data_IF_408985795593
#
_entry.id   IF_408985795593
#
_cell.length_a   1.000
_cell.length_b   1.000
_cell.length_c   1.000
_cell.angle_alpha   90.00
_cell.angle_beta   90.00
_cell.angle_gamma   90.00
#
_symmetry.space_group_name_H-M   'P 1'
#
loop_
_entity.id
_entity.type
_entity.pdbx_description
1 polymer ?
#
# COMPACT_ATOMS: atom_id res chain seq x y z
N UNK A 1 6.64 -4.05 44.06
CA UNK A 1 6.81 -4.86 42.86
C UNK A 1 5.66 -5.39 42.50
N UNK A 2 4.94 -6.30 43.07
CA UNK A 2 3.67 -7.22 43.30
C UNK A 2 2.18 -6.10 43.22
N UNK A 3 1.98 -5.36 43.87
CA UNK A 3 0.85 -4.32 43.68
C UNK A 3 0.45 -3.87 42.13
N UNK A 4 2.22 -2.97 41.61
CA UNK A 4 2.28 -3.07 40.05
C UNK A 4 1.78 -3.97 38.93
N UNK A 5 2.20 -5.37 39.49
CA UNK A 5 2.50 -6.76 38.70
C UNK A 5 0.88 -6.58 38.26
N UNK A 6 0.56 -6.88 39.65
CA UNK A 6 -1.29 -7.24 39.79
C UNK A 6 -2.10 -5.98 39.31
N UNK A 7 -1.87 -5.21 39.03
CA UNK A 7 -2.65 -3.32 38.69
C UNK A 7 -2.28 -3.77 37.21
N UNK A 8 -1.20 -4.01 36.07
CA UNK A 8 -1.05 -4.26 34.94
C UNK A 8 -1.69 -5.91 34.53
N UNK A 9 -1.40 -6.96 35.31
CA UNK A 9 -2.11 -8.13 34.88
C UNK A 9 -3.37 -7.75 34.44
N UNK A 10 -4.40 -7.24 35.49
CA UNK A 10 -5.65 -7.01 35.53
C UNK A 10 -6.40 -5.80 34.55
N UNK A 11 -5.05 -5.00 34.36
CA UNK A 11 -5.82 -3.64 33.19
C UNK A 11 -5.14 -3.78 31.93
N UNK A 12 -3.81 -3.79 31.65
CA UNK A 12 -3.33 -3.36 30.82
C UNK A 12 -2.97 -5.18 29.87
N UNK A 13 -2.58 -6.08 30.35
CA UNK A 13 -2.37 -7.50 30.05
C UNK A 13 -3.99 -7.83 29.10
N UNK A 14 -4.92 -7.82 29.59
CA UNK A 14 -6.60 -8.05 29.46
C UNK A 14 -6.69 -6.98 27.63
N UNK A 15 -5.97 -5.50 28.26
CA UNK A 15 -6.52 -4.82 26.87
C UNK A 15 -5.60 -5.06 25.94
N UNK A 16 -4.25 -5.82 25.70
CA UNK A 16 -2.96 -5.91 24.76
C UNK A 16 -3.85 -7.06 24.39
N UNK A 17 -3.96 -7.93 24.72
CA UNK A 17 -4.87 -9.31 24.34
C UNK A 17 -6.03 -8.97 23.52
N UNK A 18 -6.86 -8.11 23.91
CA UNK A 18 -8.01 -8.07 22.82
C UNK A 18 -7.84 -6.92 21.74
N UNK A 19 -6.36 -6.33 21.58
CA UNK A 19 -6.23 -5.48 20.48
C UNK A 19 -5.28 -6.48 19.75
N UNK A 20 -4.60 -7.25 20.66
CA UNK A 20 -3.76 -8.55 18.92
C UNK A 20 -4.62 -9.25 18.29
N UNK A 21 -5.76 -9.26 18.79
CA UNK A 21 -7.07 -10.35 18.51
C UNK A 21 -7.99 -9.81 17.65
N UNK A 22 -8.05 -8.48 17.33
CA UNK A 22 -8.89 -8.05 16.50
C UNK A 22 -8.57 -8.26 15.25
N UNK A 23 -9.54 -9.10 14.50
CA UNK A 23 -9.29 -10.01 13.40
C UNK A 23 -8.61 -8.79 12.07
N UNK A 24 -9.24 -7.14 12.13
CA UNK A 24 -8.59 -6.41 11.52
C UNK A 24 -7.50 -6.31 11.69
N UNK A 25 -6.68 -6.30 12.65
CA UNK A 25 -5.76 -6.49 12.81
C UNK A 25 -4.61 -7.42 13.16
N UNK A 26 -5.12 -8.42 13.08
CA UNK A 26 -4.58 -9.53 12.70
C UNK A 26 -4.69 -9.59 11.00
N UNK A 27 -5.45 -9.48 10.36
CA UNK A 27 -5.39 -9.86 8.82
C UNK A 27 -4.31 -8.23 8.54
N UNK A 28 -4.33 -7.21 9.23
CA UNK A 28 -3.30 -6.46 8.35
C UNK A 28 -1.70 -6.80 9.23
N UNK A 29 -1.71 -6.92 10.47
CA UNK A 29 0.00 -7.81 10.55
C UNK A 29 -0.24 -8.91 9.96
N UNK A 30 -0.99 -9.75 9.29
CA UNK A 30 -0.73 -10.81 8.46
C UNK A 30 -0.11 -10.71 6.76
N UNK A 31 -0.90 -9.12 6.43
CA UNK A 31 -0.88 -8.84 5.29
C UNK A 31 1.09 -8.48 5.25
N UNK A 32 1.11 -7.77 6.12
CA UNK A 32 2.71 -7.02 6.14
C UNK A 32 3.79 -8.34 6.79
N UNK A 33 2.98 -9.57 6.82
CA UNK A 33 4.48 -10.84 7.00
C UNK A 33 4.25 -11.08 5.77
N UNK A 34 2.88 -11.56 4.84
CA UNK A 34 3.13 -11.80 3.10
C UNK A 34 3.79 -10.92 2.52
N UNK A 35 3.98 -9.87 2.72
CA UNK A 35 5.21 -8.69 1.21
C UNK A 35 5.89 -9.07 2.05
N UNK A 36 6.72 -9.09 3.10
CA UNK A 36 7.97 -9.49 3.03
C UNK A 36 9.18 -10.21 2.29
N UNK A 37 8.38 -11.21 1.49
CA UNK A 37 9.73 -11.43 0.83
C UNK A 37 9.61 -11.07 -0.31
N UNK A 38 8.85 -9.85 -1.12
CA UNK A 38 8.90 -8.95 -1.96
C UNK A 38 10.25 -7.84 -1.82
N UNK A 39 9.67 -7.32 -0.39
CA UNK A 39 10.53 -6.24 0.22
C UNK A 39 11.79 -6.72 0.35
N UNK A 40 12.53 -7.84 0.97
CA UNK A 40 13.46 -8.82 1.27
C UNK A 40 14.07 -8.40 -0.37
N UNK A 41 13.84 -9.02 -1.26
CA UNK A 41 14.29 -9.11 -2.78
C UNK A 41 14.24 -7.71 -3.32
N UNK A 42 13.70 -6.61 -3.24
CA UNK A 42 14.02 -5.23 -3.45
C UNK A 42 14.77 -4.72 -2.90
N UNK A 43 14.68 -4.63 -1.15
CA UNK A 43 16.04 -4.27 -0.66
C UNK A 43 17.61 -5.23 -0.78
N UNK A 44 17.22 -5.92 -1.09
CA UNK A 44 18.60 -6.55 -1.87
C UNK A 44 19.40 -5.64 -2.90
N UNK A 45 18.05 -5.81 -3.85
CA UNK A 45 18.54 -4.95 -5.11
C UNK A 45 18.83 -3.47 -4.71
N UNK A 46 18.33 -2.86 -4.06
CA UNK A 46 18.81 -1.51 -3.53
C UNK A 46 20.11 -1.19 -2.66
N UNK A 47 20.32 -2.11 -2.09
CA UNK A 47 21.83 -2.44 -1.52
C UNK A 47 22.39 -2.36 -2.45
N UNK A 48 22.98 -3.52 -3.35
CA UNK A 48 23.64 -3.61 -4.10
C UNK A 48 24.06 -2.92 -5.48
N UNK A 49 22.64 -2.11 -5.67
CA UNK A 49 23.06 -0.47 -6.52
C UNK A 49 23.29 0.36 -5.55
N UNK A 50 23.58 0.64 -4.17
CA UNK A 50 24.09 1.30 -3.30
C UNK A 50 25.53 1.05 -3.31
N UNK A 51 26.12 -0.31 -3.48
CA UNK A 51 27.71 -0.75 -3.81
C UNK A 51 28.33 -0.20 -4.92
N UNK A 52 26.81 -0.66 -6.03
CA UNK A 52 28.04 -0.98 -6.98
C UNK A 52 27.98 0.36 -8.14
N UNK A 53 26.81 1.19 -8.03
CA UNK A 53 26.40 2.42 -8.44
C UNK A 53 26.92 3.53 -7.91
N UNK A 54 25.80 3.67 -5.98
CA UNK A 54 26.26 5.36 -5.70
C UNK A 54 27.70 5.42 -5.07
N UNK A 55 28.28 4.12 -4.27
CA UNK A 55 29.27 4.45 -4.06
C UNK A 55 30.48 4.41 -4.36
N UNK A 56 30.70 4.00 -5.21
CA UNK A 56 31.69 4.14 -6.48
C UNK A 56 31.50 5.50 -7.42
N UNK A 57 30.74 5.51 -7.71
CA UNK A 57 29.78 6.83 -8.16
C UNK A 57 30.40 8.10 -7.28
N UNK A 58 30.40 8.20 -6.42
CA UNK A 58 30.54 9.18 -5.47
C UNK A 58 32.33 9.05 -4.69
N UNK A 59 33.09 7.95 -5.47
CA UNK A 59 34.40 8.10 -5.39
C UNK A 59 35.12 8.13 -6.74
N UNK A 60 34.18 8.62 -7.89
CA UNK A 60 34.22 9.27 -9.39
C UNK A 60 34.77 8.05 -10.54
N UNK A 61 34.67 6.34 -9.41
CA UNK A 61 34.85 5.33 -10.27
C UNK A 61 33.60 4.93 -11.27
N UNK A 62 33.84 6.12 -12.24
CA UNK A 62 32.61 5.52 -13.14
C UNK A 62 33.44 4.29 -14.56
N UNK A 63 34.18 4.69 -14.72
CA UNK A 63 34.75 3.48 -15.33
C UNK A 63 34.45 1.93 -14.69
N UNK A 64 34.12 1.49 -13.87
CA UNK A 64 33.62 0.62 -12.81
C UNK A 64 32.14 0.26 -13.06
N UNK A 65 31.36 1.58 -13.28
CA UNK A 65 29.79 1.49 -12.88
C UNK A 65 29.91 1.82 -14.24
N UNK A 66 30.08 1.66 -14.92
CA UNK A 66 30.11 1.56 -16.62
C UNK A 66 30.29 0.23 -17.23
N UNK A 67 31.09 -0.41 -16.32
CA UNK A 67 31.69 -1.77 -17.13
C UNK A 67 30.22 -2.77 -15.85
N UNK A 68 29.56 -2.49 -14.85
CA UNK A 68 28.40 -2.68 -14.15
C UNK A 68 27.28 -2.87 -14.23
N UNK A 69 26.80 -1.86 -15.74
CA UNK A 69 25.35 -1.58 -15.76
C UNK A 69 24.63 -2.67 -16.24
N UNK A 70 25.06 -3.68 -16.76
CA UNK A 70 24.45 -5.19 -16.41
C UNK A 70 23.64 -5.53 -15.23
N UNK A 71 24.42 -5.67 -14.22
CA UNK A 71 23.87 -5.78 -12.75
C UNK A 71 22.85 -4.80 -12.39
N UNK A 72 23.29 -3.21 -12.52
CA UNK A 72 22.52 -2.07 -12.21
C UNK A 72 21.17 -2.23 -12.70
N UNK A 73 21.36 -2.78 -14.27
CA UNK A 73 19.65 -2.83 -15.10
C UNK A 73 18.77 -4.60 -14.11
N UNK A 74 19.73 -5.25 -14.30
CA UNK A 74 19.02 -6.52 -13.31
C UNK A 74 18.04 -5.95 -11.80
N UNK A 75 19.37 -4.97 -11.14
CA UNK A 75 18.74 -4.92 -9.89
C UNK A 75 17.22 -4.16 -10.20
N UNK A 76 17.31 -2.79 -10.98
CA UNK A 76 16.93 -2.31 -11.77
C UNK A 76 14.99 -2.77 -11.19
N UNK A 77 15.56 -3.68 -12.71
CA UNK A 77 14.16 -4.69 -12.99
C UNK A 77 13.61 -5.27 -11.31
N UNK A 78 14.06 -6.10 -10.86
CA UNK A 78 13.87 -6.61 -9.58
C UNK A 78 12.83 -5.12 -8.77
N UNK A 79 13.69 -4.23 -8.58
CA UNK A 79 13.24 -3.35 -7.48
C UNK A 79 11.81 -3.10 -7.56
N UNK A 80 11.57 -2.41 -9.40
CA UNK A 80 10.39 -2.57 -10.07
C UNK A 80 9.17 -3.52 -9.94
N UNK A 81 9.47 -4.75 -10.03
CA UNK A 81 8.87 -6.00 -9.47
C UNK A 81 8.26 -5.94 -8.03
N UNK A 82 8.87 -5.05 -7.42
CA UNK A 82 8.76 -5.65 -6.09
C UNK A 82 8.81 -3.94 -5.32
N UNK A 83 9.62 -3.56 -4.56
CA UNK A 83 9.75 -2.42 -3.79
C UNK A 83 8.55 -0.90 -4.41
N UNK A 84 8.72 -0.89 -5.67
CA UNK A 84 7.99 0.18 -6.90
C UNK A 84 6.42 0.37 -6.95
N UNK A 85 6.52 -1.75 -6.72
CA UNK A 85 5.06 -1.55 -6.44
C UNK A 85 4.25 -2.44 -5.26
N UNK A 86 4.90 -2.21 -4.19
CA UNK A 86 4.63 -2.56 -3.23
C UNK A 86 3.31 -2.02 -2.24
N UNK A 87 2.87 -1.74 -2.67
CA UNK A 87 1.43 -0.99 -2.17
C UNK A 87 0.14 -1.83 -3.55
N UNK A 88 0.86 -2.20 -4.49
CA UNK A 88 0.16 -2.99 -5.27
C UNK A 88 -0.16 -4.32 -4.66
N UNK A 89 1.17 -4.76 -3.94
CA UNK A 89 1.04 -6.30 -3.56
C UNK A 89 0.57 -6.41 -2.63
N UNK A 90 0.77 -5.31 -1.84
CA UNK A 90 -0.05 -4.66 -0.08
C UNK A 90 -1.49 -4.94 -0.40
N UNK A 91 -2.07 -4.33 -1.39
CA UNK A 91 -3.52 -4.13 -1.49
C UNK A 91 -4.09 -5.38 -1.60
N UNK A 92 -3.61 -5.89 -2.86
CA UNK A 92 -4.16 -7.65 -2.73
C UNK A 92 -3.98 -8.74 -1.60
N UNK A 93 -2.78 -8.80 -0.65
CA UNK A 93 -3.04 -9.07 0.29
C UNK A 93 -3.45 -9.12 1.56
N UNK A 94 -3.89 -7.68 1.40
CA UNK A 94 -4.58 -7.34 2.51
C UNK A 94 -6.29 -7.50 2.36
N UNK A 95 -6.97 -7.81 1.76
CA UNK A 95 -7.93 -8.24 1.33
C UNK A 95 -8.19 -9.65 1.23
N UNK A 96 -7.05 -10.54 0.85
CA UNK A 96 -6.96 -11.87 1.15
C UNK A 96 -6.76 -12.26 2.36
N UNK A 97 -5.85 -11.99 3.28
CA UNK A 97 -5.93 -11.86 4.51
C UNK A 97 -7.11 -11.60 5.84
N UNK A 98 -7.89 -10.83 5.17
CA UNK A 98 -8.90 -9.97 5.97
C UNK A 98 -10.11 -11.01 5.81
N UNK A 99 -10.08 -11.37 4.69
CA UNK A 99 -11.26 -12.71 4.26
C UNK A 99 -10.57 -13.69 4.84
N UNK A 100 -9.71 -14.25 5.00
CA UNK A 100 -9.15 -15.88 5.56
C UNK A 100 -9.53 -15.50 7.35
N UNK A 101 -9.28 -14.28 7.64
CA UNK A 101 -9.72 -14.14 9.06
C UNK A 101 -11.28 -14.07 8.96
N UNK A 102 -12.07 -13.69 8.39
CA UNK A 102 -13.95 -14.23 7.98
C UNK A 102 -13.92 -14.95 7.87
N UNK A 103 -13.08 -16.27 7.49
CA UNK A 103 -13.50 -17.38 6.84
C UNK A 103 -14.44 -16.89 5.08
N UNK A 104 -14.59 -16.54 4.39
CA UNK A 104 -14.69 -16.11 3.26
C UNK A 104 -13.76 -16.30 2.21
N UNK A 105 -14.57 -16.79 0.75
CA UNK A 105 -13.18 -16.91 -0.07
C UNK A 105 -12.30 -15.64 -0.19
N UNK A 106 -10.83 -15.87 0.04
CA UNK A 106 -10.22 -15.06 0.08
C UNK A 106 -9.74 -14.49 -1.41
N UNK A 107 -9.59 -14.89 -2.55
CA UNK A 107 -9.11 -14.35 -4.07
C UNK A 107 -10.03 -13.13 -4.00
N UNK A 108 -11.26 -13.82 -4.32
CA UNK A 108 -12.13 -12.38 -4.48
C UNK A 108 -12.06 -11.15 -3.62
N UNK A 109 -11.44 -11.59 -2.50
CA UNK A 109 -11.47 -10.08 -1.68
C UNK A 109 -10.47 -9.48 -1.63
N UNK A 110 -8.99 -10.53 -2.04
CA UNK A 110 -8.22 -9.70 -2.83
C UNK A 110 -7.95 -8.80 -3.80
N UNK A 111 -8.99 -9.22 -5.06
CA UNK A 111 -9.52 -8.56 -5.96
C UNK A 111 -9.79 -7.62 -5.67
N UNK A 112 -11.09 -7.39 -4.84
CA UNK A 112 -11.72 -6.07 -4.49
C UNK A 112 -11.14 -4.97 -3.96
N UNK A 113 -10.15 -5.61 -2.93
CA UNK A 113 -9.24 -4.58 -2.15
C UNK A 113 -8.04 -3.76 -3.58
N UNK A 114 -7.79 -4.98 -4.22
CA UNK A 114 -6.97 -4.24 -5.29
C UNK A 114 -7.42 -3.59 -6.57
N UNK A 115 -8.92 -3.74 -6.56
CA UNK A 115 -9.41 -2.92 -7.60
C UNK A 115 -10.13 -1.80 -7.02
N UNK A 116 -10.22 -1.90 -5.82
CA UNK A 116 -10.44 -0.38 -5.12
C UNK A 116 -9.58 0.50 -4.74
N UNK A 117 -8.00 0.27 -4.78
CA UNK A 117 -6.75 0.71 -5.10
C UNK A 117 -6.63 1.37 -6.21
N UNK A 118 -6.68 0.39 -7.60
CA UNK A 118 -6.64 1.12 -8.67
C UNK A 118 -7.75 2.10 -8.52
N UNK A 119 -8.76 2.04 -8.86
CA UNK A 119 -9.55 2.43 -8.87
C UNK A 119 -9.98 4.07 -7.68
N UNK A 120 -8.99 4.03 -6.92
CA UNK A 120 -8.25 5.23 -6.09
C UNK A 120 -7.07 6.40 -6.89
N UNK A 121 -6.82 5.49 -8.32
CA UNK A 121 -5.66 6.31 -8.66
C UNK A 121 -5.91 7.42 -9.88
N UNK A 122 -5.08 8.28 -9.79
CA UNK A 122 -5.74 9.29 -11.03
C UNK A 122 -4.89 8.83 -12.03
N UNK A 123 -6.32 8.43 -12.89
CA UNK A 123 -6.37 7.95 -14.38
C UNK A 123 -6.11 9.01 -15.69
N UNK A 124 -5.69 10.60 -15.15
CA UNK A 124 -5.64 11.21 -15.86
C UNK A 124 -4.39 12.01 -15.43
N UNK A 125 -3.81 12.46 -16.66
CA UNK A 125 -2.40 13.48 -16.44
C UNK A 125 -2.49 14.78 -17.30
N UNK A 126 -2.80 15.40 -16.33
CA UNK A 126 -2.85 17.08 -17.34
C UNK A 126 -2.00 17.81 -17.07
N UNK A 127 -0.79 18.33 -18.46
CA UNK A 127 0.06 19.44 -18.12
C UNK A 127 -0.09 20.83 -18.63
N UNK A 128 -0.27 21.75 -17.99
CA UNK A 128 0.18 23.16 -18.48
C UNK A 128 1.01 23.57 -19.02
N UNK A 129 1.16 23.64 -20.24
CA UNK A 129 2.10 24.36 -21.07
C UNK A 129 2.39 25.95 -20.35
N UNK A 130 3.68 26.69 -20.57
CA UNK A 130 3.76 28.41 -20.43
C UNK A 130 3.10 28.72 -21.61
N UNK A 131 3.75 27.78 -23.03
CA UNK A 131 3.28 28.83 -24.67
C UNK A 131 2.45 27.71 -25.17
N UNK A 132 1.98 27.83 -26.03
CA UNK A 132 0.84 26.85 -27.09
C UNK A 132 1.50 26.12 -27.52
N UNK A 133 1.44 24.97 -28.11
CA UNK A 133 2.00 23.83 -28.66
C UNK A 133 1.92 24.29 -30.35
N UNK A 134 2.98 24.24 -31.09
CA UNK A 134 2.56 23.80 -32.87
C UNK A 134 2.01 23.10 -33.24
N UNK A 135 1.51 23.47 -34.69
CA UNK A 135 0.78 22.65 -35.01
C UNK A 135 0.77 20.98 -35.19
N UNK A 136 2.29 20.87 -35.61
CA UNK A 136 2.85 19.45 -36.05
C UNK A 136 2.58 18.67 -34.89
N UNK A 137 2.93 19.38 -33.44
CA UNK A 137 3.40 18.98 -32.29
C UNK A 137 1.89 18.53 -31.35
N UNK A 138 1.25 19.30 -31.72
CA UNK A 138 -0.45 18.78 -31.79
C UNK A 138 -0.66 17.79 -32.14
N UNK A 139 -0.55 17.66 -33.21
CA UNK A 139 -0.91 16.13 -34.29
C UNK A 139 -0.22 14.88 -33.73
N UNK A 140 1.40 15.08 -33.66
CA UNK A 140 1.61 14.23 -32.95
C UNK A 140 1.37 13.69 -31.69
N UNK A 141 0.73 14.40 -30.77
CA UNK A 141 0.27 14.34 -29.02
C UNK A 141 -1.10 14.03 -29.13
N UNK A 142 -1.95 14.14 -30.14
CA UNK A 142 -3.57 13.71 -30.81
C UNK A 142 -3.47 11.64 -31.24
N UNK A 143 -2.15 12.43 -32.12
CA UNK A 143 -2.08 10.58 -32.71
C UNK A 143 -1.72 9.91 -31.64
N UNK A 144 -0.82 10.00 -30.70
CA UNK A 144 -0.35 9.25 -29.25
C UNK A 144 -2.09 9.19 -28.08
N UNK A 145 -2.86 9.91 -28.99
CA UNK A 145 -3.77 9.64 -27.92
C UNK A 145 -4.24 10.62 -26.82
N UNK A 146 -3.28 11.86 -26.90
CA UNK A 146 -3.63 12.95 -26.11
C UNK A 146 -4.51 14.06 -26.31
N UNK A 147 -5.14 14.19 -25.54
CA UNK A 147 -6.39 15.56 -25.59
C UNK A 147 -5.61 17.16 -25.66
N UNK A 148 -5.53 17.42 -26.49
CA UNK A 148 -4.69 18.67 -26.59
C UNK A 148 -5.76 19.68 -26.55
N UNK A 149 -6.08 20.81 -25.40
CA UNK A 149 -6.71 22.19 -25.12
C UNK A 149 -6.08 23.08 -24.94
N UNK A 150 -5.82 24.02 -26.64
CA UNK A 150 -4.91 25.30 -26.22
C UNK A 150 -3.30 24.95 -25.62
N UNK A 151 -3.07 25.35 -24.04
CA UNK A 151 -2.03 25.08 -23.81
C UNK A 151 -1.83 23.48 -22.36
N UNK A 152 -3.12 23.00 -22.65
CA UNK A 152 -3.28 22.06 -21.62
C UNK A 152 -3.20 20.66 -22.66
N UNK A 153 -2.46 19.58 -22.53
CA UNK A 153 -1.96 18.34 -22.56
C UNK A 153 -2.59 17.31 -21.68
N UNK A 154 -3.54 16.70 -22.09
CA UNK A 154 -4.49 15.46 -21.12
C UNK A 154 -4.45 13.95 -21.43
N UNK A 155 -3.96 13.34 -20.95
CA UNK A 155 -3.85 11.64 -21.46
C UNK A 155 -4.92 11.18 -20.28
N UNK A 156 -5.43 10.18 -20.82
CA UNK A 156 -6.40 9.15 -20.11
C UNK A 156 -5.65 7.78 -19.83
N UNK A 157 -5.67 6.96 -19.31
CA UNK A 157 -5.03 5.44 -18.69
C UNK A 157 -3.37 5.93 -18.18
N UNK A 158 -2.84 6.89 -17.88
CA UNK A 158 -1.76 7.13 -17.19
C UNK A 158 -1.85 7.16 -15.67
N UNK A 159 -1.15 5.82 -15.00
CA UNK A 159 -0.93 6.22 -13.72
C UNK A 159 0.02 6.44 -13.74
N UNK A 160 0.52 7.74 -12.32
CA UNK A 160 1.84 7.72 -11.77
C UNK A 160 2.45 6.40 -11.02
N UNK A 161 3.20 6.22 -11.81
CA UNK A 161 3.54 4.64 -10.95
C UNK A 161 4.82 5.22 -10.32
N UNK A 162 5.86 6.02 -9.71
CA UNK A 162 7.05 6.18 -8.90
C UNK A 162 6.30 6.74 -8.02
N UNK A 163 5.20 7.52 -8.07
CA UNK A 163 4.14 8.12 -6.70
C UNK A 163 3.46 7.19 -6.19
N UNK A 164 2.33 6.77 -6.79
CA UNK A 164 1.44 5.70 -5.87
C UNK A 164 1.24 4.10 -5.50
N UNK A 165 2.26 3.64 -6.50
CA UNK A 165 2.29 2.34 -6.31
C UNK A 165 3.27 2.01 -5.34
N UNK A 166 4.44 2.76 -4.05
CA UNK A 166 4.92 2.15 -3.75
C UNK A 166 4.42 2.64 -2.21
N UNK A 167 4.69 3.28 -1.51
CA UNK A 167 4.39 3.19 0.13
C UNK A 167 2.90 4.43 -0.07
N UNK A 168 3.05 5.26 -0.52
CA UNK A 168 2.20 6.16 -0.65
C UNK A 168 0.72 5.44 -1.04
N UNK A 169 0.36 4.17 -1.49
CA UNK A 169 -0.99 3.43 -1.27
C UNK A 169 -1.21 2.87 -0.45
N UNK A 170 -0.25 2.70 0.55
CA UNK A 170 -0.98 2.18 1.75
C UNK A 170 -1.35 2.48 2.80
N UNK A 171 -2.16 3.80 2.90
CA UNK A 171 -2.83 4.60 3.88
C UNK A 171 -4.63 4.24 2.93
N UNK A 172 -3.90 3.97 1.81
CA UNK A 172 -5.23 4.18 0.73
C UNK A 172 -5.73 2.92 1.02
N UNK A 173 -5.02 1.74 1.13
CA UNK A 173 -5.79 0.40 0.68
C UNK A 173 -6.16 -0.03 2.13
N UNK A 174 -5.42 0.23 3.22
CA UNK A 174 -5.61 0.40 4.70
C UNK A 174 -7.24 0.90 5.04
N UNK A 175 -7.33 1.80 3.98
CA UNK A 175 -8.88 2.66 4.66
C UNK A 175 -9.96 1.72 3.33
N UNK A 176 -9.41 2.45 2.12
CA UNK A 176 -10.35 2.10 0.99
C UNK A 176 -10.62 0.55 0.67
N UNK A 177 -9.98 -0.01 0.84
CA UNK A 177 -9.54 -1.52 0.66
C UNK A 177 -10.59 -1.93 1.83
N UNK A 178 -10.24 -1.83 3.03
CA UNK A 178 -10.94 -1.96 3.99
C UNK A 178 -12.52 -2.01 3.84
N UNK A 179 -13.05 -0.26 3.26
CA UNK A 179 -14.42 -0.79 3.41
C UNK A 179 -15.02 -1.62 2.60
N UNK A 180 -13.94 -1.72 1.18
CA UNK A 180 -14.58 -2.40 0.36
C UNK A 180 -14.66 -4.41 1.07
N UNK A 181 -13.59 -4.67 1.04
CA UNK A 181 -13.69 -5.87 1.91
C UNK A 181 -14.71 -6.11 3.01
N UNK A 182 -15.01 -5.01 3.92
CA UNK A 182 -15.80 -5.13 4.84
C UNK A 182 -17.46 -5.53 4.30
N UNK A 183 -17.68 -4.73 2.63
CA UNK A 183 -18.96 -4.68 2.70
C UNK A 183 -18.86 -6.22 1.73
N UNK A 184 -17.93 -6.57 1.40
CA UNK A 184 -17.72 -7.75 0.45
C UNK A 184 -18.30 -8.89 1.73
N UNK A 185 -17.45 -9.02 2.80
CA UNK A 185 -17.33 -9.67 3.82
C UNK A 185 -18.90 -10.14 4.49
N UNK A 186 -19.29 -8.89 4.82
CA UNK A 186 -20.50 -9.01 5.19
C UNK A 186 -22.00 -9.54 4.38
N UNK A 187 -21.50 -8.78 3.04
CA UNK A 187 -22.91 -9.58 1.87
C UNK A 187 -22.11 -11.46 1.68
N UNK A 188 -21.41 -11.44 1.56
CA UNK A 188 -20.98 -13.12 2.02
C UNK A 188 -21.42 -13.77 2.98
N UNK A 189 -21.16 -13.00 4.31
CA UNK A 189 -21.81 -13.70 5.64
C UNK A 189 -23.29 -13.62 5.55
N UNK A 190 -24.09 -12.96 4.79
CA UNK A 190 -25.49 -12.66 4.68
C UNK A 190 -26.28 -13.57 3.48
N UNK A 191 -25.01 -14.53 3.23
CA UNK A 191 -25.42 -15.19 1.84
C UNK A 191 -26.16 -14.64 0.62
N UNK A 192 -25.69 -13.03 0.59
CA UNK A 192 -26.05 -12.52 -0.27
C UNK A 192 -25.68 -12.92 -1.93
N UNK A 193 -25.18 -13.96 -2.39
CA UNK A 193 -24.59 -14.39 -3.42
C UNK A 193 -25.61 -15.01 -4.22
N UNK A 194 -24.92 -15.99 -5.29
CA UNK A 194 -25.33 -16.29 -6.42
C UNK A 194 -25.31 -18.01 -5.88
N UNK A 195 -26.27 -18.73 -5.84
CA UNK A 195 -26.04 -19.94 -5.87
C UNK A 195 -25.61 -20.81 -6.76
N UNK A 196 -25.04 -21.89 -6.90
CA UNK A 196 -24.38 -22.66 -8.17
C UNK A 196 -25.25 -24.00 -7.54
N UNK A 197 -25.26 -24.82 -8.89
CA UNK A 197 -25.72 -26.40 -8.67
C UNK A 197 -24.68 -26.86 -8.18
N UNK A 198 -25.09 -28.23 -7.42
CA UNK A 198 -23.75 -29.21 -6.86
C UNK A 198 -22.92 -29.76 -7.93
N UNK A 199 -23.15 -29.58 -9.39
CA UNK A 199 -22.91 -30.62 -10.39
C UNK A 199 -21.50 -29.25 -10.77
N UNK A 200 -21.52 -28.27 -10.25
CA UNK A 200 -20.18 -27.13 -10.56
C UNK A 200 -19.14 -27.55 -9.46
N UNK A 201 -18.15 -27.11 -9.91
CA UNK A 201 -16.41 -27.40 -9.62
C UNK A 201 -16.75 -26.09 -8.57
N UNK A 202 -15.91 -26.99 -6.86
CA UNK A 202 -15.30 -25.99 -5.99
C UNK A 202 -15.07 -24.54 -6.27
N UNK A 203 -14.30 -24.53 -7.63
CA UNK A 203 -13.26 -23.47 -7.72
C UNK A 203 -14.19 -22.37 -8.48
N UNK A 204 -15.40 -23.17 -9.38
CA UNK A 204 -16.51 -21.83 -10.20
C UNK A 204 -16.78 -21.68 -9.03
N UNK A 205 -17.97 -22.46 -8.76
CA UNK A 205 -18.74 -22.15 -7.25
C UNK A 205 -18.34 -21.08 -6.81
N UNK A 206 -17.14 -21.08 -6.31
CA UNK A 206 -16.55 -19.78 -5.37
C UNK A 206 -16.52 -18.68 -6.05
N UNK A 207 -16.08 -18.76 -7.27
CA UNK A 207 -15.81 -16.87 -8.17
C UNK A 207 -17.50 -17.06 -8.11
N UNK A 208 -18.45 -17.13 -8.71
CA UNK A 208 -19.39 -17.13 -8.66
C UNK A 208 -20.71 -16.60 -7.89
N UNK A 209 -20.16 -16.90 -6.68
CA UNK A 209 -20.78 -16.51 -5.31
C UNK A 209 -20.33 -15.48 -4.75
N UNK A 210 -18.54 -14.65 -4.92
CA UNK A 210 -18.40 -13.86 -4.69
C UNK A 210 -18.37 -12.62 -5.95
N UNK A 211 -19.44 -12.60 -6.82
CA UNK A 211 -19.78 -12.24 -8.04
C UNK A 211 -20.80 -10.67 -7.12
N UNK A 212 -22.04 -10.88 -6.91
CA UNK A 212 -22.59 -10.03 -6.25
C UNK A 212 -21.57 -9.44 -5.01
N UNK A 213 -21.57 -9.84 -4.38
CA UNK A 213 -20.89 -9.28 -3.33
C UNK A 213 -19.32 -8.17 -3.52
N UNK A 214 -18.80 -8.98 -4.42
CA UNK A 214 -17.70 -7.79 -4.98
C UNK A 214 -18.15 -6.82 -5.71
N UNK A 215 -19.35 -7.09 -6.54
CA UNK A 215 -19.59 -5.86 -7.53
C UNK A 215 -20.21 -4.83 -6.59
N UNK A 216 -20.66 -5.25 -5.60
CA UNK A 216 -21.13 -4.51 -4.60
C UNK A 216 -20.52 -3.53 -3.77
N UNK A 217 -19.26 -4.13 -3.50
CA UNK A 217 -18.34 -3.29 -2.97
C UNK A 217 -17.61 -2.61 -3.63
N UNK A 218 -17.13 -2.93 -5.18
CA UNK A 218 -16.42 -2.21 -6.16
C UNK A 218 -17.56 -0.62 -6.51
N UNK A 219 -18.51 -0.79 -6.49
CA UNK A 219 -19.74 0.15 -6.65
C UNK A 219 -19.50 0.98 -5.58
N UNK A 220 -19.75 0.81 -4.27
CA UNK A 220 -19.86 1.48 -3.19
C UNK A 220 -18.41 2.84 -3.26
N UNK A 221 -17.26 1.59 -3.08
CA UNK A 221 -16.31 2.66 -3.44
C UNK A 221 -15.56 3.24 -4.59
N UNK A 222 -16.34 2.85 -5.60
CA UNK A 222 -16.54 3.77 -7.30
C UNK A 222 -17.31 5.18 -6.72
N UNK A 223 -18.48 4.95 -6.03
CA UNK A 223 -19.08 5.84 -5.82
C UNK A 223 -18.69 6.93 -4.45
N UNK A 224 -17.91 6.66 -3.52
CA UNK A 224 -16.75 6.89 -3.06
C UNK A 224 -15.73 8.00 -3.87
N UNK A 225 -15.07 7.25 -4.75
CA UNK A 225 -14.09 8.18 -5.46
C UNK A 225 -14.38 8.90 -6.38
N UNK A 226 -15.76 9.03 -7.37
CA UNK A 226 -16.16 9.45 -8.30
C UNK A 226 -16.76 11.36 -7.53
N UNK A 227 -17.00 10.68 -5.87
CA UNK A 227 -17.38 12.03 -5.04
C UNK A 227 -16.20 12.87 -5.32
N UNK A 228 -15.19 12.41 -4.44
CA UNK A 228 -13.90 13.05 -4.71
C UNK A 228 -13.29 13.83 -5.86
N UNK A 229 -13.71 13.20 -6.96
CA UNK A 229 -13.37 14.12 -8.44
C UNK A 229 -14.49 15.56 -8.85
N UNK A 230 -15.11 15.11 -7.78
CA UNK A 230 -16.21 16.31 -7.94
C UNK A 230 -15.38 17.92 -6.88
N UNK A 231 -14.74 17.35 -5.95
CA UNK A 231 -14.07 18.33 -5.38
C UNK A 231 -12.69 18.63 -6.18
N UNK A 232 -12.25 18.26 -7.48
CA UNK A 232 -10.84 17.81 -8.00
C UNK A 232 -9.86 17.60 -7.06
N UNK A 233 -10.05 16.47 -6.26
CA UNK A 233 -8.89 15.49 -5.78
C UNK A 233 -9.12 14.03 -6.28
N UNK A 234 -8.05 13.33 -5.58
CA UNK A 234 -8.41 11.98 -5.76
C UNK A 234 -8.44 11.05 -4.39
N UNK A 235 -9.12 9.75 -3.66
CA UNK A 235 -9.14 9.52 -2.59
C UNK A 235 -7.75 9.38 -2.31
N UNK A 236 -6.53 8.88 -3.36
CA UNK A 236 -5.69 9.12 -2.87
C UNK A 236 -4.45 9.93 -1.92
N UNK A 237 -4.48 11.10 -2.91
CA UNK A 237 -4.13 12.33 -2.38
C UNK A 237 -4.63 12.53 -1.32
N UNK A 238 -6.30 12.78 -1.31
CA UNK A 238 -6.74 13.07 -0.32
C UNK A 238 -6.43 12.32 1.16
N UNK A 239 -6.52 11.44 1.25
CA UNK A 239 -5.70 10.18 1.80
C UNK A 239 -4.38 10.65 2.72
N UNK A 240 -3.29 10.71 1.43
CA UNK A 240 -2.04 11.23 1.64
C UNK A 240 -2.00 12.16 2.19
N UNK A 241 -2.62 13.63 1.97
CA UNK A 241 -2.48 14.84 2.38
C UNK A 241 -3.26 14.77 3.90
N UNK A 242 -4.09 14.69 4.28
CA UNK A 242 -5.29 14.77 5.06
C UNK A 242 -4.87 13.84 6.24
N UNK A 243 -3.90 12.57 6.23
CA UNK A 243 -4.09 11.46 7.06
C UNK A 243 -2.88 11.02 6.95
N UNK A 244 -2.17 10.68 5.98
CA UNK A 244 -1.10 9.95 5.73
C UNK A 244 0.51 11.10 6.62
N UNK A 245 0.51 12.36 5.69
CA UNK A 245 1.56 13.34 6.14
C UNK A 245 1.54 13.53 7.20
N UNK A 246 0.55 13.82 8.16
CA UNK A 246 0.29 14.24 9.51
C UNK A 246 0.61 13.24 10.25
N UNK A 247 0.13 11.96 10.09
CA UNK A 247 0.28 10.65 11.22
C UNK A 247 1.80 10.19 10.99
N UNK A 248 2.79 10.28 9.61
CA UNK A 248 3.69 9.75 9.48
C UNK A 248 4.53 11.03 10.02
N UNK A 249 4.00 12.26 9.80
CA UNK A 249 5.17 12.94 10.56
C UNK A 249 5.11 12.81 12.33
N UNK A 250 4.30 13.19 12.39
CA UNK A 250 4.09 12.38 14.52
C UNK A 250 4.80 11.63 14.90
N UNK A 251 4.91 10.45 13.85
CA UNK A 251 5.40 9.25 14.61
C UNK A 251 7.22 9.79 14.23
N UNK A 252 7.64 10.34 13.38
CA UNK A 252 9.01 10.58 13.99
C UNK A 252 9.56 11.58 15.06
N UNK A 253 8.60 11.91 15.88
CA UNK A 253 9.46 12.65 16.79
C UNK A 253 9.42 11.58 18.18
N UNK A 254 10.88 12.09 18.51
CA UNK A 254 10.92 11.41 19.54
C UNK A 254 10.21 11.01 20.79
N UNK A 255 9.33 11.53 21.29
CA UNK A 255 8.02 11.31 22.21
C UNK A 255 7.42 10.41 21.79
N UNK A 256 6.80 10.22 20.16
CA UNK A 256 6.45 8.92 19.59
C UNK A 256 6.98 7.88 19.62
N UNK A 257 8.32 7.91 19.49
CA UNK A 257 9.29 6.40 18.99
C UNK A 257 9.79 6.15 20.88
N UNK A 258 9.64 7.26 21.62
CA UNK A 258 10.11 6.69 23.37
C UNK A 258 8.80 6.02 23.63
N UNK A 259 7.46 6.42 23.48
CA UNK A 259 6.27 5.72 23.71
C UNK A 259 5.96 4.24 23.14
N UNK A 260 6.20 4.52 21.77
CA UNK A 260 5.97 3.15 21.36
C UNK A 260 6.80 2.32 21.77
N UNK A 261 8.22 2.15 21.87
CA UNK A 261 9.33 1.43 22.41
C UNK A 261 8.99 1.45 23.85
N UNK A 262 8.57 1.96 24.75
CA UNK A 262 8.25 1.98 26.44
C UNK A 262 6.84 0.68 25.79
N UNK A 263 5.56 0.71 25.17
CA UNK A 263 4.76 -0.04 24.87
C UNK A 263 5.22 -1.54 24.40
N UNK A 264 5.71 -1.58 23.19
CA UNK A 264 6.21 -2.49 23.16
C UNK A 264 7.13 -3.21 24.23
N UNK A 265 8.07 -2.41 24.92
CA UNK A 265 9.03 -3.71 26.18
C UNK A 265 7.81 -3.92 27.49
N UNK A 266 6.90 -3.19 27.75
CA UNK A 266 6.00 -3.59 28.40
C UNK A 266 5.36 -4.99 28.04
N UNK A 267 4.85 -4.84 26.83
CA UNK A 267 4.25 -6.30 26.57
C UNK A 267 5.00 -7.23 26.64
N UNK A 268 6.42 -7.13 26.10
CA UNK A 268 7.55 -7.68 26.54
C UNK A 268 8.02 -8.68 28.12
N UNK A 269 7.77 -7.53 28.82
CA UNK A 269 8.01 -8.01 30.28
C UNK A 269 6.71 -8.96 30.56
N UNK A 270 5.57 -8.72 30.37
CA UNK A 270 4.71 -9.82 30.66
C UNK A 270 4.47 -10.65 30.24
N UNK A 271 5.27 -11.43 29.08
CA UNK A 271 5.51 -12.70 27.88
C UNK A 271 4.25 -12.14 26.92
N UNK A 272 3.96 -11.44 26.53
CA UNK A 272 2.96 -10.85 25.50
C UNK A 272 4.35 -10.64 24.15
N UNK A 273 4.48 -10.84 23.16
CA UNK A 273 5.12 -10.48 21.53
C UNK A 273 4.14 -9.19 21.96
N UNK A 274 5.39 -7.84 21.89
CA UNK A 274 4.68 -6.84 21.58
C UNK A 274 5.18 -6.23 20.15
N UNK A 275 6.05 -6.87 19.60
CA UNK A 275 5.95 -5.90 18.60
C UNK A 275 4.87 -6.77 17.61
N UNK A 276 4.24 -7.62 17.72
CA UNK A 276 3.85 -8.55 17.14
C UNK A 276 2.09 -8.19 17.57
N UNK A 277 1.96 -7.95 18.83
CA UNK A 277 0.36 -6.83 18.99
C UNK A 277 0.64 -5.48 18.65
N UNK A 278 1.37 -5.18 18.28
CA UNK A 278 1.66 -3.55 17.66
C UNK A 278 2.02 -3.29 16.39
N UNK A 279 2.38 -4.76 15.86
CA UNK A 279 2.86 -5.02 14.71
C UNK A 279 2.10 -4.24 13.94
N UNK A 280 0.81 -3.92 13.17
CA UNK A 280 -0.15 -3.26 12.57
C UNK A 280 0.28 -2.02 12.63
N UNK A 281 0.30 -1.63 13.64
CA UNK A 281 0.70 0.48 14.15
C UNK A 281 1.98 0.42 13.41
N UNK A 282 2.76 -0.51 13.96
CA UNK A 282 4.33 -0.19 13.81
C UNK A 282 4.80 -0.30 12.15
N UNK A 283 3.94 -1.10 11.73
CA UNK A 283 3.94 -1.25 10.28
C UNK A 283 3.72 -0.59 9.58
N UNK A 284 1.99 0.07 9.87
CA UNK A 284 1.46 0.92 8.96
C UNK A 284 2.14 2.28 8.83
N UNK A 285 3.14 2.66 10.04
CA UNK A 285 3.54 3.92 10.34
C UNK A 285 5.28 4.01 9.74
N UNK A 286 6.14 3.06 10.49
CA UNK A 286 7.42 2.88 10.06
C UNK A 286 7.67 2.51 9.19
N UNK A 287 7.15 1.05 8.95
CA UNK A 287 7.23 0.27 7.85
C UNK A 287 7.28 1.51 6.48
N UNK A 288 6.12 1.87 6.45
CA UNK A 288 5.50 3.04 5.47
C UNK A 288 6.61 3.96 5.19
N UNK A 289 7.05 4.90 5.82
CA UNK A 289 7.68 5.99 6.40
C UNK A 289 9.56 5.14 5.83
N UNK A 290 9.94 4.03 6.21
CA UNK A 290 10.61 2.93 5.89
C UNK A 290 11.17 2.58 4.22
N UNK A 291 10.20 2.27 3.67
CA UNK A 291 10.14 2.32 2.44
C UNK A 291 9.83 3.02 1.04
N UNK A 292 9.44 4.51 2.27
CA UNK A 292 9.35 5.87 1.61
C UNK A 292 10.73 6.04 1.54
N UNK A 293 11.71 6.15 1.88
CA UNK A 293 12.60 6.42 2.70
C UNK A 293 13.39 5.74 0.88
N UNK A 294 13.62 4.62 1.20
CA UNK A 294 14.03 3.50 0.46
C UNK A 294 13.47 3.47 -0.96
N UNK A 295 12.51 4.23 -1.39
CA UNK A 295 12.13 4.36 -2.76
C UNK A 295 12.80 6.02 -3.17
N UNK A 296 13.23 6.25 -2.17
CA UNK A 296 13.10 8.52 -2.18
C UNK A 296 15.20 7.87 -2.81
N UNK A 297 16.18 6.97 -1.98
CA UNK A 297 17.28 7.13 -2.12
C UNK A 297 17.52 5.89 -3.59
N UNK A 298 16.61 5.09 -3.89
CA UNK A 298 17.02 4.62 -5.37
C UNK A 298 16.90 5.55 -6.21
N UNK A 299 15.74 6.52 -6.40
CA UNK A 299 15.62 7.93 -7.44
C UNK A 299 17.30 8.84 -6.95
N UNK A 300 17.82 9.11 -5.88
CA UNK A 300 18.60 9.56 -5.79
C UNK A 300 18.15 11.15 -4.86
N UNK A 301 16.77 11.09 -4.60
CA UNK A 301 15.99 12.00 -3.67
C UNK A 301 16.42 11.76 -2.50
N UNK A 302 16.42 12.93 -1.97
CA UNK A 302 16.28 13.29 -0.34
C UNK A 302 15.21 12.80 0.54
N UNK A 303 15.77 12.09 1.84
CA UNK A 303 15.04 11.20 2.22
C UNK A 303 13.63 11.99 3.42
N UNK A 304 12.58 11.32 2.69
CA UNK A 304 11.39 12.16 3.70
C UNK A 304 11.56 12.08 4.98
N UNK A 305 11.84 10.64 5.78
CA UNK A 305 11.32 10.32 7.25
C UNK A 305 12.96 10.14 7.77
N UNK A 306 12.81 10.78 8.98
CA UNK A 306 14.24 10.16 10.10
C UNK A 306 14.44 8.62 10.56
#
# INVERSE_FOLDING_TARGET
MNKLINWLNKHVVPIAARIGSIRWLVALRDAFIAIMPAMMAGAISTVLNALIRDIPTQFGWTGFVNSMQWLIGINAVVWTGTLAILGLIFSFTFGYQLAVQYKVEPVTAGIVTLGTFIMSLPQNFTLTLKAGLAKGAVKTLTDAGAVVSGKDVSMWGFFNFGKFFGAYGFFTVMLMGAIAATIYIWLMKKHITIKMPDSVSPAVANAFTGIVPAAVALYAVGIINYLFTQFGTTVIEFIAKVLQEPLLGLSQGYGAVLLMTILVQVFWFFGIHGTNVLGPVLDSIWLTAQIANINAFSKGQDLPYL
#
